data_IF_558275248041
#
_entry.id   IF_558275248041
#
_cell.length_a   1.000
_cell.length_b   1.000
_cell.length_c   1.000
_cell.angle_alpha   90.00
_cell.angle_beta   90.00
_cell.angle_gamma   90.00
#
_symmetry.space_group_name_H-M   'P 1'
#
loop_
_entity.id
_entity.type
_entity.pdbx_description
1 polymer ?
#
# COMPACT_ATOMS: atom_id res chain seq x y z
N UNK A 1 0.32 47.28 -15.17
CA UNK A 1 -0.41 46.27 -16.06
C UNK A 1 0.01 45.15 -16.09
N UNK A 2 -0.09 43.80 -15.88
CA UNK A 2 0.08 41.86 -15.60
C UNK A 2 0.46 42.09 -17.43
N UNK A 3 1.69 41.71 -17.62
CA UNK A 3 2.52 41.28 -18.96
C UNK A 3 1.03 39.89 -19.29
N UNK A 4 0.84 39.90 -20.98
CA UNK A 4 -0.28 38.87 -21.27
C UNK A 4 0.41 37.30 -20.75
N UNK A 5 1.52 37.50 -21.11
CA UNK A 5 2.35 36.24 -21.05
C UNK A 5 2.80 35.74 -19.23
N UNK A 6 2.91 36.53 -18.51
CA UNK A 6 2.51 36.25 -17.26
C UNK A 6 1.20 35.55 -17.00
N UNK A 7 0.22 36.69 -17.09
CA UNK A 7 -1.47 35.83 -17.11
C UNK A 7 -1.12 34.19 -17.69
N UNK A 8 -1.22 33.88 -19.26
CA UNK A 8 -1.49 32.90 -19.49
C UNK A 8 -0.16 31.92 -18.62
N UNK A 9 0.76 32.02 -18.37
CA UNK A 9 1.55 31.13 -17.17
C UNK A 9 1.16 30.57 -16.30
N UNK A 10 0.68 31.99 -15.51
CA UNK A 10 -0.10 31.69 -14.25
C UNK A 10 -1.40 30.80 -14.28
N UNK A 11 -2.19 30.97 -15.81
CA UNK A 11 -3.39 30.33 -15.99
C UNK A 11 -3.04 28.78 -16.15
N UNK A 12 -1.98 28.51 -16.83
CA UNK A 12 -1.62 26.93 -17.02
C UNK A 12 -1.03 26.28 -16.03
N UNK A 13 -0.11 27.09 -14.97
CA UNK A 13 0.08 26.50 -13.78
C UNK A 13 -1.21 26.23 -12.59
N UNK A 14 -2.10 26.95 -12.35
CA UNK A 14 -3.28 26.91 -11.94
C UNK A 14 -3.72 25.59 -12.02
N UNK A 15 -4.03 25.13 -13.79
CA UNK A 15 -4.71 24.16 -14.46
C UNK A 15 -3.76 22.69 -14.02
N UNK A 16 -2.39 22.87 -13.97
CA UNK A 16 -1.25 21.96 -13.81
C UNK A 16 -1.31 21.59 -12.49
N UNK A 17 -2.01 22.41 -11.47
CA UNK A 17 -1.74 21.88 -10.30
C UNK A 17 -3.16 21.14 -9.37
N UNK A 18 -4.28 22.00 -10.13
CA UNK A 18 -5.41 21.16 -9.95
C UNK A 18 -5.49 19.70 -10.48
N UNK A 19 -4.81 19.59 -11.39
CA UNK A 19 -4.28 18.10 -11.87
C UNK A 19 -3.99 17.33 -11.59
N UNK A 20 -2.36 17.94 -10.19
CA UNK A 20 -2.04 17.03 -9.67
C UNK A 20 -2.70 16.76 -8.64
N UNK A 21 -3.40 17.45 -8.27
CA UNK A 21 -4.18 17.44 -6.87
C UNK A 21 -5.28 16.22 -7.11
N UNK A 22 -6.39 15.91 -8.75
CA UNK A 22 -7.11 15.32 -8.89
C UNK A 22 -6.44 13.86 -9.02
N UNK A 23 -4.61 13.76 -9.36
CA UNK A 23 -4.28 12.15 -9.54
C UNK A 23 -3.82 12.07 -8.19
N UNK A 24 -3.84 13.37 -7.09
CA UNK A 24 -2.91 12.76 -5.70
C UNK A 24 -4.58 12.05 -5.02
N UNK A 25 -5.47 12.60 -5.21
CA UNK A 25 -7.01 12.34 -4.69
C UNK A 25 -7.02 10.52 -5.33
N UNK A 26 -7.01 10.43 -6.71
CA UNK A 26 -7.23 8.93 -6.80
C UNK A 26 -5.88 8.54 -6.63
N UNK A 27 -4.64 8.32 -6.52
CA UNK A 27 -3.16 7.33 -6.04
C UNK A 27 -4.17 7.35 -4.46
N UNK A 28 -4.36 8.58 -3.80
CA UNK A 28 -5.05 8.01 -2.06
C UNK A 28 -6.36 6.51 -1.99
N UNK A 29 -7.06 7.07 -3.06
CA UNK A 29 -7.71 5.73 -3.38
C UNK A 29 -7.78 4.59 -3.68
N UNK A 30 -6.97 4.42 -4.43
CA UNK A 30 -6.39 3.41 -5.13
C UNK A 30 -5.26 2.81 -3.52
N UNK A 31 -4.59 3.30 -3.63
CA UNK A 31 -3.57 3.05 -2.06
C UNK A 31 -4.46 1.90 -1.43
N UNK A 32 -5.95 3.20 -0.65
CA UNK A 32 -6.58 2.47 0.16
C UNK A 32 -7.17 0.87 -0.34
N UNK A 33 -7.66 0.85 -1.45
CA UNK A 33 -7.92 -0.50 -1.63
C UNK A 33 -6.68 -1.59 -2.00
N UNK A 34 -5.61 -1.17 -2.38
CA UNK A 34 -4.39 -1.62 -2.34
C UNK A 34 -4.35 -2.36 -0.75
N UNK A 35 -4.36 -1.43 0.33
CA UNK A 35 -3.98 -1.92 1.68
C UNK A 35 -5.15 -2.92 2.19
N UNK A 36 -6.66 -3.03 1.38
CA UNK A 36 -7.41 -3.89 1.77
C UNK A 36 -7.64 -5.02 1.01
N UNK A 37 -6.67 -4.81 -0.21
CA UNK A 37 -6.59 -6.13 -0.94
C UNK A 37 -5.07 -6.89 -0.27
N UNK A 38 -4.26 -6.12 0.11
CA UNK A 38 -3.11 -7.41 1.22
C UNK A 38 -3.70 -7.38 2.07
N UNK A 39 -4.45 -6.89 3.35
CA UNK A 39 -4.99 -7.57 3.92
C UNK A 39 -5.72 -8.50 4.29
N UNK A 40 -6.56 -8.74 3.16
CA UNK A 40 -7.82 -9.72 2.54
C UNK A 40 -6.93 -11.32 2.48
N UNK A 41 -5.94 -10.61 1.86
CA UNK A 41 -4.76 -11.71 1.17
C UNK A 41 -3.99 -12.72 2.28
N UNK A 42 -3.05 -11.77 3.11
CA UNK A 42 -2.63 -12.06 4.10
C UNK A 42 -3.39 -12.89 5.63
N UNK A 43 -4.70 -12.15 5.57
CA UNK A 43 -6.09 -13.11 6.29
C UNK A 43 -6.06 -14.65 5.48
N UNK A 44 -6.44 -14.86 4.22
CA UNK A 44 -6.60 -16.04 3.80
C UNK A 44 -5.15 -16.19 3.57
N UNK A 45 -4.30 -16.31 3.86
CA UNK A 45 -2.86 -17.17 3.35
C UNK A 45 -2.85 -17.59 5.23
N UNK A 46 -3.23 -17.30 5.85
CA UNK A 46 -2.95 -17.54 7.52
C UNK A 46 -3.88 -18.76 7.34
N UNK A 47 -5.38 -18.35 7.25
CA UNK A 47 -6.82 -19.27 7.15
C UNK A 47 -5.94 -20.96 6.47
N UNK A 48 -5.40 -20.59 5.45
CA UNK A 48 -4.67 -21.89 4.83
C UNK A 48 -3.19 -22.76 5.86
N UNK A 49 -2.89 -21.53 6.39
CA UNK A 49 -1.62 -21.98 6.88
C UNK A 49 -2.19 -22.85 8.34
N UNK A 50 -3.00 -22.14 8.79
CA UNK A 50 -3.51 -22.71 9.73
C UNK A 50 -4.74 -23.67 10.08
N UNK A 51 -5.02 -24.28 8.34
CA UNK A 51 -6.51 -25.12 8.05
C UNK A 51 -7.30 -24.96 9.01
N UNK A 52 -8.08 -23.54 9.19
CA UNK A 52 -8.84 -23.08 9.84
C UNK A 52 -9.83 -21.75 8.51
N UNK A 53 -10.61 -22.00 9.29
CA UNK A 53 -12.16 -20.45 8.49
C UNK A 53 -12.08 -19.77 9.28
N UNK A 54 -12.07 -20.05 10.80
CA UNK A 54 -12.28 -19.59 11.93
C UNK A 54 -11.37 -18.01 12.15
N UNK A 55 -11.99 -16.80 12.05
CA UNK A 55 -11.33 -15.51 12.38
C UNK A 55 -10.54 -15.45 14.21
N UNK A 56 -11.72 -16.40 14.48
CA UNK A 56 -11.25 -16.01 16.03
C UNK A 56 -9.92 -16.57 16.08
N UNK A 57 -10.00 -17.73 15.64
CA UNK A 57 -8.79 -18.25 15.60
C UNK A 57 -7.47 -18.13 14.64
N UNK A 58 -7.49 -17.47 13.88
CA UNK A 58 -6.71 -16.52 13.08
C UNK A 58 -5.98 -15.07 13.87
N UNK A 59 -7.12 -14.62 14.68
CA UNK A 59 -6.77 -13.46 15.37
C UNK A 59 -6.13 -13.82 16.66
N UNK A 60 -6.25 -15.04 17.41
CA UNK A 60 -5.40 -15.54 18.44
C UNK A 60 -4.17 -15.86 18.21
N UNK A 61 -4.19 -16.55 17.19
CA UNK A 61 -2.54 -16.73 16.33
C UNK A 61 -1.58 -15.15 16.37
N UNK A 62 -2.54 -14.25 15.93
CA UNK A 62 -1.70 -12.99 15.15
C UNK A 62 -1.49 -12.16 16.62
N UNK A 63 -2.35 -12.67 17.15
CA UNK A 63 -1.82 -11.97 18.85
C UNK A 63 -1.11 -12.96 19.24
N UNK A 64 -0.02 -14.02 19.29
CA UNK A 64 0.57 -14.60 19.77
C UNK A 64 1.99 -14.52 18.65
N UNK A 65 2.01 -13.99 17.74
CA UNK A 65 3.13 -13.56 17.20
C UNK A 65 3.95 -12.45 17.79
N UNK A 66 4.90 -12.65 18.11
CA UNK A 66 6.08 -11.24 18.26
C UNK A 66 6.56 -10.80 17.15
N UNK A 67 6.47 -9.97 16.41
CA UNK A 67 6.97 -9.39 15.41
C UNK A 67 8.38 -9.07 15.44
N UNK A 68 8.85 -9.02 16.10
CA UNK A 68 10.37 -8.62 16.22
C UNK A 68 10.97 -10.38 16.53
N UNK A 69 10.50 -11.41 16.53
CA UNK A 69 10.88 -12.94 16.54
C UNK A 69 10.72 -13.07 14.70
N UNK A 70 12.06 -12.59 14.21
CA UNK A 70 11.98 -13.30 12.99
C UNK A 70 12.63 -14.30 12.73
N UNK A 71 12.40 -15.62 12.42
CA UNK A 71 13.33 -16.66 12.68
C UNK A 71 14.44 -15.99 11.66
N UNK A 72 15.94 -16.33 12.70
CA UNK A 72 16.76 -16.21 11.58
C UNK A 72 16.95 -16.72 10.41
N UNK A 73 17.18 -15.80 9.40
CA UNK A 73 17.43 -15.94 8.07
C UNK A 73 18.46 -17.25 7.85
N UNK A 74 18.28 -18.34 7.74
CA UNK A 74 18.88 -19.33 7.03
C UNK A 74 19.92 -19.54 6.04
N UNK A 75 19.88 -18.05 5.64
CA UNK A 75 21.34 -17.64 4.82
C UNK A 75 20.70 -18.57 2.83
N UNK A 76 19.83 -18.45 2.86
CA UNK A 76 19.68 -19.10 1.00
C UNK A 76 19.76 -18.22 0.32
N UNK A 77 20.89 -16.69 0.05
CA UNK A 77 21.28 -16.89 -1.22
C UNK A 77 21.73 -18.04 -2.29
N UNK A 78 21.05 -18.27 -2.76
CA UNK A 78 21.30 -19.36 -4.15
C UNK A 78 21.41 -18.35 -5.33
N UNK A 79 22.14 -17.37 -5.20
CA UNK A 79 22.43 -16.82 -7.09
C UNK A 79 23.51 -17.82 -7.69
N UNK A 80 22.38 -18.24 -8.43
CA UNK A 80 22.56 -19.00 -9.38
C UNK A 80 23.65 -17.97 -10.45
N UNK A 81 24.78 -18.64 -10.88
CA UNK A 81 25.53 -18.00 -12.33
C UNK A 81 24.36 -17.85 -13.68
#
# INVERSE_FOLDING_TARGET
>A
MVSKKLATRLAKKKTELANAEDRVKVLKEELATLNQQVQLELVKQLQTNLKTDDLTEVANFIAQVDPTQVPADDGGEQDGY
#
